data_IF_097574178393
#
_entry.id   IF_097574178393
#
_cell.length_a   1.000
_cell.length_b   1.000
_cell.length_c   1.000
_cell.angle_alpha   90.00
_cell.angle_beta   90.00
_cell.angle_gamma   90.00
#
_symmetry.space_group_name_H-M   'P 1'
#
loop_
_entity.id
_entity.type
_entity.pdbx_description
1 polymer ?
2 branched ?
3 non-polymer ?
4 water ?
#
# COMPACT_ATOMS: atom_id res chain seq x y z
N UNK A 39 -8.09 23.97 4.73
CA UNK A 39 -8.57 22.60 5.10
C UNK A 39 -8.98 21.71 3.93
N UNK A 40 -8.44 22.00 2.75
CA UNK A 40 -8.64 21.13 1.60
C UNK A 40 -7.32 20.69 0.96
N UNK A 41 -6.17 21.20 1.41
CA UNK A 41 -4.93 20.92 0.69
C UNK A 41 -4.46 19.48 0.93
N UNK A 42 -3.73 18.97 -0.05
CA UNK A 42 -3.18 17.63 0.07
C UNK A 42 -2.14 17.54 1.17
N UNK A 43 -2.09 16.40 1.85
CA UNK A 43 -1.06 16.13 2.86
C UNK A 43 -0.01 15.18 2.31
N UNK A 44 1.24 15.65 2.32
CA UNK A 44 2.34 14.88 1.74
C UNK A 44 3.10 14.02 2.74
N UNK A 45 2.48 13.84 3.92
CA UNK A 45 2.93 12.84 4.92
C UNK A 45 1.87 11.75 5.09
N UNK A 46 0.95 11.66 4.13
CA UNK A 46 -0.12 10.66 4.12
C UNK A 46 0.04 9.82 2.86
N UNK A 47 0.27 8.53 3.04
CA UNK A 47 0.63 7.59 1.97
C UNK A 47 -0.47 6.56 1.80
N UNK A 48 -1.05 6.45 0.63
CA UNK A 48 -2.14 5.54 0.42
C UNK A 48 -1.71 4.41 -0.51
N UNK A 49 -1.76 3.17 -0.02
CA UNK A 49 -1.28 2.02 -0.79
C UNK A 49 -2.20 1.75 -1.96
N UNK A 50 -1.58 1.74 -3.15
CA UNK A 50 -2.28 1.69 -4.43
C UNK A 50 -1.83 0.48 -5.23
N UNK A 51 -2.80 -0.19 -5.84
CA UNK A 51 -2.55 -1.42 -6.57
C UNK A 51 -2.89 -1.16 -8.04
N UNK A 52 -1.95 -1.50 -8.94
CA UNK A 52 -2.03 -1.22 -10.38
C UNK A 52 -2.18 -2.48 -11.22
N UNK A 53 -2.75 -3.53 -10.66
CA UNK A 53 -2.75 -4.84 -11.27
C UNK A 53 -4.07 -5.21 -11.96
N UNK A 54 -5.02 -4.26 -12.02
CA UNK A 54 -6.32 -4.52 -12.60
C UNK A 54 -6.30 -4.32 -14.10
N UNK A 55 -7.05 -5.15 -14.82
CA UNK A 55 -7.19 -5.00 -16.25
C UNK A 55 -8.65 -4.95 -16.66
N UNK A 56 -8.88 -4.42 -17.86
CA UNK A 56 -10.20 -4.43 -18.47
C UNK A 56 -10.11 -4.85 -19.91
N UNK A 57 -11.23 -5.26 -20.47
CA UNK A 57 -11.28 -5.57 -21.89
C UNK A 57 -10.92 -4.36 -22.72
N UNK A 58 -11.36 -3.16 -22.28
CA UNK A 58 -11.10 -1.94 -23.03
C UNK A 58 -9.63 -1.70 -23.32
N UNK A 59 -8.79 -1.91 -22.32
CA UNK A 59 -7.38 -1.60 -22.42
C UNK A 59 -6.51 -2.82 -22.62
N UNK A 60 -6.62 -3.76 -21.69
CA UNK A 60 -5.79 -4.95 -21.64
C UNK A 60 -6.26 -6.11 -22.48
N UNK A 61 -7.53 -6.11 -22.83
CA UNK A 61 -8.19 -7.23 -23.49
C UNK A 61 -8.57 -8.36 -22.56
N UNK A 62 -8.44 -8.15 -21.25
CA UNK A 62 -8.70 -9.18 -20.24
C UNK A 62 -8.98 -8.49 -18.92
N UNK A 63 -9.88 -9.05 -18.12
CA UNK A 63 -10.20 -8.49 -16.82
C UNK A 63 -9.25 -9.02 -15.74
N UNK A 64 -7.99 -8.64 -15.88
CA UNK A 64 -6.93 -9.08 -14.98
C UNK A 64 -7.25 -8.69 -13.53
N UNK A 65 -7.00 -9.63 -12.63
CA UNK A 65 -7.22 -9.50 -11.19
C UNK A 65 -8.69 -9.52 -10.77
N UNK A 66 -9.59 -8.94 -11.56
CA UNK A 66 -11.01 -9.16 -11.30
C UNK A 66 -11.31 -10.65 -11.38
N UNK A 67 -10.63 -11.33 -12.30
CA UNK A 67 -10.50 -12.79 -12.32
C UNK A 67 -9.29 -13.16 -11.48
N UNK A 68 -9.45 -14.13 -10.57
CA UNK A 68 -8.37 -14.46 -9.63
C UNK A 68 -8.58 -15.88 -9.15
N UNK A 69 -7.49 -16.60 -9.00
CA UNK A 69 -7.52 -17.91 -8.39
C UNK A 69 -7.99 -17.82 -6.94
N UNK A 70 -8.73 -18.82 -6.51
CA UNK A 70 -9.09 -18.97 -5.12
C UNK A 70 -7.96 -19.73 -4.42
N UNK A 71 -7.52 -19.22 -3.27
CA UNK A 71 -6.40 -19.85 -2.54
C UNK A 71 -6.87 -21.11 -1.82
N UNK A 72 -6.10 -22.21 -1.94
CA UNK A 72 -6.39 -23.35 -1.09
C UNK A 72 -6.13 -23.00 0.38
N UNK A 73 -6.79 -23.70 1.27
CA UNK A 73 -6.59 -23.53 2.71
C UNK A 73 -5.20 -24.10 3.09
N UNK A 74 -4.29 -23.25 3.60
CA UNK A 74 -2.95 -23.75 3.95
C UNK A 74 -2.94 -24.79 5.07
N UNK A 75 -3.99 -24.81 5.89
CA UNK A 75 -4.12 -25.82 6.96
C UNK A 75 -5.10 -26.94 6.58
N UNK A 76 -5.59 -26.94 5.35
CA UNK A 76 -6.53 -27.94 4.88
C UNK A 76 -5.81 -29.15 4.32
N UNK A 77 -6.56 -29.99 3.63
CA UNK A 77 -6.04 -31.25 3.11
C UNK A 77 -5.36 -31.09 1.77
N UNK A 78 -4.89 -32.22 1.23
CA UNK A 78 -4.34 -32.28 -0.11
C UNK A 78 -5.48 -32.45 -1.11
N UNK A 79 -5.17 -32.24 -2.38
CA UNK A 79 -6.16 -32.36 -3.45
C UNK A 79 -7.35 -31.41 -3.34
N UNK A 80 -7.13 -30.24 -2.75
CA UNK A 80 -8.12 -29.17 -2.83
C UNK A 80 -8.11 -28.67 -4.27
N UNK A 81 -9.29 -28.45 -4.82
CA UNK A 81 -9.42 -27.87 -6.16
C UNK A 81 -10.32 -26.65 -5.98
N UNK A 82 -9.76 -25.56 -5.43
CA UNK A 82 -10.60 -24.44 -5.00
C UNK A 82 -11.24 -23.65 -6.12
N UNK A 83 -10.62 -23.68 -7.31
CA UNK A 83 -11.20 -23.02 -8.47
C UNK A 83 -10.72 -21.59 -8.61
N UNK A 84 -11.45 -20.86 -9.46
CA UNK A 84 -11.09 -19.51 -9.85
C UNK A 84 -12.32 -18.65 -9.97
N UNK A 85 -12.20 -17.40 -9.57
CA UNK A 85 -13.24 -16.40 -9.76
C UNK A 85 -13.05 -15.89 -11.19
N UNK A 86 -14.11 -15.88 -12.02
CA UNK A 86 -13.88 -15.61 -13.46
C UNK A 86 -13.79 -14.16 -13.90
N UNK A 87 -14.07 -13.21 -13.01
CA UNK A 87 -13.96 -11.81 -13.38
C UNK A 87 -15.02 -11.37 -14.34
N UNK A 88 -16.17 -12.04 -14.30
CA UNK A 88 -17.33 -11.61 -15.07
C UNK A 88 -18.02 -10.43 -14.39
N UNK A 89 -19.01 -9.83 -15.04
CA UNK A 89 -19.88 -8.77 -14.43
C UNK A 89 -20.39 -9.25 -13.09
N UNK A 90 -20.82 -10.49 -13.06
CA UNK A 90 -21.50 -11.04 -11.91
C UNK A 90 -20.57 -11.51 -10.79
N UNK A 91 -19.35 -11.94 -11.15
CA UNK A 91 -18.46 -12.62 -10.20
C UNK A 91 -17.04 -12.11 -10.33
N UNK A 92 -16.70 -11.20 -9.43
CA UNK A 92 -15.37 -10.61 -9.37
C UNK A 92 -14.67 -11.00 -8.07
N UNK A 93 -13.36 -10.83 -8.04
CA UNK A 93 -12.52 -11.26 -6.94
C UNK A 93 -12.46 -10.22 -5.81
N UNK A 94 -13.63 -9.92 -5.28
CA UNK A 94 -13.78 -9.00 -4.16
C UNK A 94 -15.09 -9.32 -3.48
N UNK A 95 -15.17 -9.01 -2.19
CA UNK A 95 -16.44 -9.06 -1.47
C UNK A 95 -17.26 -7.77 -1.67
N UNK A 96 -16.66 -6.74 -2.27
CA UNK A 96 -17.29 -5.46 -2.61
C UNK A 96 -17.28 -5.28 -4.13
N UNK A 97 -17.95 -4.24 -4.62
CA UNK A 97 -18.08 -4.00 -6.04
C UNK A 97 -17.69 -2.55 -6.34
N UNK A 98 -16.66 -2.32 -7.17
CA UNK A 98 -16.25 -0.93 -7.40
C UNK A 98 -17.28 -0.09 -8.12
N UNK A 99 -17.40 1.17 -7.69
CA UNK A 99 -18.21 2.15 -8.43
C UNK A 99 -17.76 2.26 -9.88
N UNK A 100 -16.46 2.17 -10.15
CA UNK A 100 -15.91 2.25 -11.49
C UNK A 100 -15.95 0.96 -12.29
N UNK A 101 -16.50 -0.10 -11.70
CA UNK A 101 -16.60 -1.38 -12.36
C UNK A 101 -15.26 -2.09 -12.47
N UNK A 102 -15.21 -3.02 -13.43
CA UNK A 102 -14.03 -3.85 -13.67
C UNK A 102 -13.03 -3.05 -14.52
N UNK A 103 -12.35 -2.11 -13.86
CA UNK A 103 -11.54 -1.11 -14.53
C UNK A 103 -10.13 -1.61 -14.81
N UNK A 104 -9.46 -0.95 -15.77
CA UNK A 104 -8.04 -1.18 -16.01
C UNK A 104 -7.19 -0.10 -15.31
N UNK A 105 -6.15 -0.57 -14.63
CA UNK A 105 -5.11 0.29 -14.08
C UNK A 105 -4.28 1.02 -15.13
N UNK A 106 -4.43 0.61 -16.41
CA UNK A 106 -3.76 1.25 -17.53
C UNK A 106 -4.69 2.13 -18.34
N UNK A 107 -5.92 2.40 -17.85
CA UNK A 107 -6.90 3.24 -18.56
C UNK A 107 -6.67 4.67 -18.10
N UNK A 108 -6.18 5.55 -18.97
CA UNK A 108 -5.93 6.93 -18.51
C UNK A 108 -7.16 7.62 -17.93
N UNK A 109 -8.36 7.26 -18.42
CA UNK A 109 -9.55 7.89 -17.92
C UNK A 109 -9.88 7.43 -16.46
N UNK A 110 -9.60 6.18 -16.17
CA UNK A 110 -9.74 5.69 -14.80
C UNK A 110 -8.71 6.36 -13.91
N UNK A 111 -7.48 6.48 -14.40
CA UNK A 111 -6.42 7.06 -13.56
C UNK A 111 -6.76 8.50 -13.22
N UNK A 112 -7.31 9.26 -14.16
CA UNK A 112 -7.78 10.62 -13.88
C UNK A 112 -8.74 10.64 -12.69
N UNK A 113 -9.72 9.75 -12.76
CA UNK A 113 -10.73 9.63 -11.72
C UNK A 113 -10.13 9.26 -10.37
N UNK A 114 -9.20 8.31 -10.38
CA UNK A 114 -8.49 7.96 -9.15
C UNK A 114 -7.76 9.15 -8.56
N UNK A 115 -7.10 9.94 -9.40
CA UNK A 115 -6.40 11.10 -8.86
C UNK A 115 -7.37 12.12 -8.27
N UNK A 116 -8.54 12.30 -8.91
CA UNK A 116 -9.56 13.16 -8.31
C UNK A 116 -10.01 12.60 -6.94
N UNK A 117 -10.06 11.27 -6.81
CA UNK A 117 -10.41 10.67 -5.52
C UNK A 117 -9.34 10.92 -4.46
N UNK A 118 -8.06 10.82 -4.84
CA UNK A 118 -6.98 11.20 -3.93
C UNK A 118 -7.12 12.65 -3.48
N UNK A 119 -7.46 13.54 -4.41
CA UNK A 119 -7.67 14.93 -4.03
C UNK A 119 -8.80 15.07 -3.03
N UNK A 120 -9.91 14.38 -3.28
CA UNK A 120 -11.04 14.39 -2.33
C UNK A 120 -10.63 13.90 -0.94
N UNK A 121 -9.79 12.87 -0.91
CA UNK A 121 -9.34 12.27 0.33
C UNK A 121 -8.23 13.07 1.02
N UNK A 122 -7.62 14.01 0.30
CA UNK A 122 -6.49 14.84 0.76
C UNK A 122 -5.20 14.03 0.95
N UNK A 123 -5.12 12.88 0.30
CA UNK A 123 -3.97 11.98 0.42
C UNK A 123 -2.97 12.38 -0.64
N UNK A 124 -1.83 12.95 -0.25
CA UNK A 124 -0.89 13.47 -1.22
C UNK A 124 0.07 12.50 -1.83
N UNK A 125 0.22 11.30 -1.26
CA UNK A 125 1.20 10.33 -1.78
C UNK A 125 0.50 9.01 -2.11
N UNK A 126 0.71 8.56 -3.32
CA UNK A 126 0.28 7.27 -3.83
C UNK A 126 1.47 6.33 -3.69
N UNK A 127 1.31 5.28 -2.88
CA UNK A 127 2.40 4.33 -2.61
C UNK A 127 2.14 3.08 -3.48
N UNK A 128 2.81 3.04 -4.62
CA UNK A 128 2.50 2.12 -5.71
C UNK A 128 3.12 0.75 -5.53
N UNK A 129 2.28 -0.29 -5.46
CA UNK A 129 2.77 -1.67 -5.44
C UNK A 129 3.72 -1.90 -6.61
N UNK A 130 4.81 -2.61 -6.36
CA UNK A 130 5.81 -2.81 -7.40
C UNK A 130 6.37 -4.22 -7.30
N UNK A 131 6.14 -4.97 -8.39
CA UNK A 131 6.40 -6.40 -8.42
C UNK A 131 7.53 -6.81 -9.34
N UNK A 132 8.25 -5.83 -9.91
CA UNK A 132 9.38 -6.14 -10.77
C UNK A 132 9.00 -7.06 -11.92
N UNK A 133 7.93 -6.70 -12.61
CA UNK A 133 7.45 -7.55 -13.69
C UNK A 133 8.35 -7.52 -14.92
N UNK A 134 9.12 -6.45 -15.11
CA UNK A 134 10.09 -6.39 -16.23
C UNK A 134 9.37 -6.59 -17.56
N UNK A 135 8.30 -5.84 -17.75
CA UNK A 135 7.47 -5.96 -18.95
C UNK A 135 7.02 -4.59 -19.35
N UNK A 136 6.82 -4.45 -20.63
CA UNK A 136 6.33 -3.24 -21.25
C UNK A 136 5.10 -2.67 -20.55
N UNK A 137 4.18 -3.56 -20.20
CA UNK A 137 2.92 -3.10 -19.62
C UNK A 137 3.13 -2.45 -18.25
N UNK A 138 4.05 -2.97 -17.46
CA UNK A 138 4.40 -2.35 -16.18
C UNK A 138 4.97 -0.96 -16.39
N UNK A 139 5.91 -0.86 -17.31
CA UNK A 139 6.55 0.42 -17.56
C UNK A 139 5.52 1.43 -18.04
N UNK A 140 4.62 1.01 -18.92
CA UNK A 140 3.58 1.91 -19.42
C UNK A 140 2.72 2.43 -18.28
N UNK A 141 2.26 1.51 -17.47
CA UNK A 141 1.36 1.85 -16.42
C UNK A 141 1.99 2.81 -15.40
N UNK A 142 3.25 2.55 -15.03
CA UNK A 142 3.90 3.45 -14.08
C UNK A 142 3.96 4.85 -14.66
N UNK A 143 4.34 4.97 -15.93
CA UNK A 143 4.37 6.28 -16.55
C UNK A 143 3.02 6.96 -16.59
N UNK A 144 1.96 6.21 -16.89
CA UNK A 144 0.61 6.79 -16.89
C UNK A 144 0.20 7.28 -15.50
N UNK A 145 0.50 6.48 -14.49
CA UNK A 145 0.17 6.85 -13.12
C UNK A 145 0.89 8.11 -12.70
N UNK A 146 2.20 8.20 -12.98
CA UNK A 146 2.93 9.42 -12.70
C UNK A 146 2.34 10.64 -13.41
N UNK A 147 2.05 10.48 -14.69
CA UNK A 147 1.48 11.60 -15.44
C UNK A 147 0.14 12.06 -14.87
N UNK A 148 -0.72 11.10 -14.54
CA UNK A 148 -2.02 11.45 -14.01
C UNK A 148 -1.89 12.10 -12.64
N UNK A 149 -1.03 11.54 -11.80
CA UNK A 149 -0.79 12.11 -10.49
C UNK A 149 -0.33 13.56 -10.56
N UNK A 150 0.58 13.84 -11.49
CA UNK A 150 1.14 15.19 -11.54
C UNK A 150 0.10 16.23 -11.89
N UNK A 151 -0.92 15.87 -12.66
CA UNK A 151 -1.97 16.82 -13.03
C UNK A 151 -2.71 17.35 -11.80
N UNK A 152 -2.72 16.56 -10.72
CA UNK A 152 -3.43 16.88 -9.48
C UNK A 152 -2.50 17.16 -8.31
N UNK A 153 -1.19 17.29 -8.58
CA UNK A 153 -0.15 17.54 -7.58
C UNK A 153 -0.02 16.39 -6.58
N UNK A 154 -0.43 15.18 -6.99
CA UNK A 154 -0.18 13.99 -6.19
C UNK A 154 1.23 13.49 -6.49
N UNK A 155 1.85 12.91 -5.47
CA UNK A 155 3.18 12.33 -5.57
C UNK A 155 3.10 10.83 -5.55
N UNK A 156 4.15 10.18 -6.06
CA UNK A 156 4.18 8.73 -6.17
C UNK A 156 5.50 8.23 -5.57
N UNK A 157 5.38 7.25 -4.67
CA UNK A 157 6.52 6.49 -4.18
C UNK A 157 6.24 5.03 -4.43
N UNK A 158 7.25 4.18 -4.24
CA UNK A 158 7.11 2.75 -4.53
C UNK A 158 7.07 1.89 -3.27
N UNK A 159 6.19 0.89 -3.36
CA UNK A 159 5.99 -0.15 -2.33
C UNK A 159 6.59 -1.43 -2.89
N UNK A 160 7.81 -1.76 -2.47
CA UNK A 160 8.57 -2.84 -3.07
C UNK A 160 8.13 -4.19 -2.49
N UNK A 161 7.48 -4.97 -3.35
CA UNK A 161 6.90 -6.22 -2.97
C UNK A 161 7.92 -7.36 -2.98
N UNK A 162 7.56 -8.54 -2.46
CA UNK A 162 8.49 -9.68 -2.40
C UNK A 162 8.52 -10.44 -3.70
N UNK A 163 9.17 -9.83 -4.68
CA UNK A 163 9.31 -10.41 -6.02
C UNK A 163 10.29 -11.59 -5.97
N UNK A 164 10.24 -12.47 -6.98
CA UNK A 164 11.08 -13.68 -6.94
C UNK A 164 12.58 -13.37 -6.84
N UNK A 165 13.23 -14.04 -5.91
CA UNK A 165 14.67 -13.89 -5.67
C UNK A 165 15.09 -12.50 -5.25
N UNK A 166 14.16 -11.73 -4.68
CA UNK A 166 14.50 -10.43 -4.15
C UNK A 166 15.66 -10.58 -3.17
N UNK A 167 16.64 -9.69 -3.26
CA UNK A 167 17.79 -9.70 -2.37
C UNK A 167 18.38 -8.30 -2.38
N UNK A 168 19.37 -8.02 -1.53
CA UNK A 168 19.81 -6.63 -1.47
C UNK A 168 20.55 -6.14 -2.72
N UNK A 169 21.17 -7.05 -3.47
CA UNK A 169 21.86 -6.62 -4.67
C UNK A 169 20.87 -6.25 -5.77
N UNK A 170 19.89 -7.13 -6.06
CA UNK A 170 18.90 -6.72 -7.06
C UNK A 170 18.00 -5.59 -6.54
N UNK A 171 17.78 -5.49 -5.24
CA UNK A 171 17.07 -4.31 -4.71
C UNK A 171 17.84 -3.05 -5.04
N UNK A 172 19.14 -3.04 -4.81
CA UNK A 172 19.91 -1.86 -5.14
C UNK A 172 19.77 -1.53 -6.61
N UNK A 173 19.89 -2.54 -7.46
CA UNK A 173 19.81 -2.33 -8.90
C UNK A 173 18.45 -1.76 -9.28
N UNK A 174 17.40 -2.26 -8.63
CA UNK A 174 16.04 -1.79 -8.91
C UNK A 174 15.76 -0.41 -8.36
N UNK A 175 16.32 -0.08 -7.19
CA UNK A 175 16.23 1.28 -6.68
C UNK A 175 16.93 2.25 -7.64
N UNK A 176 18.12 1.88 -8.11
CA UNK A 176 18.83 2.70 -9.09
C UNK A 176 17.97 2.85 -10.34
N UNK A 177 17.39 1.76 -10.81
CA UNK A 177 16.57 1.80 -12.00
C UNK A 177 15.37 2.73 -11.83
N UNK A 178 14.66 2.60 -10.72
CA UNK A 178 13.47 3.41 -10.50
C UNK A 178 13.83 4.89 -10.34
N UNK A 179 14.90 5.19 -9.61
CA UNK A 179 15.31 6.58 -9.46
C UNK A 179 15.80 7.15 -10.81
N UNK A 180 16.55 6.36 -11.58
CA UNK A 180 17.03 6.80 -12.88
C UNK A 180 15.86 7.06 -13.83
N UNK A 181 14.92 6.11 -13.88
CA UNK A 181 13.79 6.22 -14.80
C UNK A 181 12.82 7.32 -14.43
N UNK A 182 12.49 7.41 -13.14
CA UNK A 182 11.37 8.20 -12.69
C UNK A 182 11.71 9.35 -11.77
N UNK A 183 12.96 9.43 -11.31
CA UNK A 183 13.35 10.44 -10.34
C UNK A 183 13.20 11.86 -10.80
N UNK A 184 13.30 12.11 -12.10
CA UNK A 184 13.09 13.46 -12.64
C UNK A 184 11.66 13.75 -13.03
N UNK A 185 10.75 12.77 -12.86
CA UNK A 185 9.36 13.03 -13.14
C UNK A 185 8.85 13.95 -12.03
N UNK A 186 8.08 15.00 -12.36
CA UNK A 186 7.63 15.93 -11.33
C UNK A 186 6.79 15.32 -10.19
N UNK A 187 6.13 14.19 -10.47
CA UNK A 187 5.30 13.53 -9.47
C UNK A 187 6.09 12.58 -8.59
N UNK A 188 7.36 12.31 -8.85
CA UNK A 188 8.13 11.41 -8.00
C UNK A 188 8.32 12.03 -6.61
N UNK A 189 7.95 11.28 -5.59
CA UNK A 189 7.99 11.77 -4.21
C UNK A 189 9.40 11.90 -3.69
N UNK A 190 9.65 12.99 -2.96
CA UNK A 190 10.83 13.10 -2.11
C UNK A 190 10.44 13.76 -0.79
N UNK A 191 11.10 13.31 0.27
CA UNK A 191 10.97 13.88 1.62
C UNK A 191 12.34 14.39 1.99
N UNK A 192 12.45 15.70 2.22
CA UNK A 192 13.74 16.36 2.52
C UNK A 192 14.86 15.92 1.57
N UNK A 193 14.52 15.86 0.27
CA UNK A 193 15.46 15.54 -0.78
C UNK A 193 15.63 14.08 -1.12
N UNK A 194 15.01 13.19 -0.35
CA UNK A 194 15.24 11.76 -0.54
C UNK A 194 13.98 11.08 -1.03
N UNK A 195 14.10 10.19 -2.03
CA UNK A 195 12.99 9.28 -2.32
C UNK A 195 12.64 8.45 -1.09
N UNK A 196 11.46 7.86 -1.09
CA UNK A 196 11.02 6.99 0.02
C UNK A 196 10.52 5.69 -0.59
N UNK A 197 10.96 4.56 -0.03
CA UNK A 197 10.45 3.25 -0.41
C UNK A 197 9.90 2.53 0.81
N UNK A 198 8.74 1.91 0.64
CA UNK A 198 8.22 0.95 1.64
C UNK A 198 8.69 -0.42 1.20
N UNK A 199 9.25 -1.19 2.12
CA UNK A 199 9.76 -2.53 1.81
C UNK A 199 8.87 -3.57 2.47
N UNK A 200 8.01 -4.19 1.67
CA UNK A 200 7.07 -5.16 2.21
C UNK A 200 7.79 -6.45 2.58
N UNK A 201 7.39 -7.04 3.71
CA UNK A 201 7.97 -8.32 4.16
C UNK A 201 9.50 -8.21 4.20
N UNK A 202 9.99 -7.10 4.74
CA UNK A 202 11.44 -6.92 4.86
C UNK A 202 12.11 -8.00 5.69
N UNK A 203 11.37 -8.64 6.59
CA UNK A 203 11.94 -9.71 7.44
C UNK A 203 12.37 -10.94 6.65
N UNK A 204 11.95 -11.06 5.40
CA UNK A 204 12.39 -12.17 4.55
C UNK A 204 13.89 -12.06 4.21
N UNK A 205 14.50 -10.90 4.48
CA UNK A 205 15.91 -10.67 4.25
C UNK A 205 16.57 -10.38 5.59
N UNK A 206 17.67 -11.08 5.86
CA UNK A 206 18.38 -10.94 7.11
C UNK A 206 18.98 -9.55 7.33
N UNK A 207 19.04 -9.08 8.58
CA UNK A 207 19.71 -7.80 8.83
C UNK A 207 21.16 -7.74 8.34
N UNK A 208 21.87 -8.86 8.40
CA UNK A 208 23.26 -8.87 7.89
C UNK A 208 23.34 -8.54 6.39
N UNK A 209 22.31 -8.89 5.65
CA UNK A 209 22.20 -8.50 4.23
C UNK A 209 21.76 -7.04 4.12
N UNK A 210 20.72 -6.65 4.84
CA UNK A 210 20.25 -5.26 4.79
C UNK A 210 21.40 -4.28 5.09
N UNK A 211 22.26 -4.60 6.05
CA UNK A 211 23.34 -3.71 6.45
C UNK A 211 24.23 -3.33 5.25
N UNK A 212 24.42 -4.28 4.34
CA UNK A 212 25.26 -4.05 3.18
C UNK A 212 24.75 -2.91 2.32
N UNK A 213 23.42 -2.78 2.28
CA UNK A 213 22.74 -1.80 1.46
C UNK A 213 22.49 -0.50 2.23
N UNK A 214 22.22 -0.62 3.53
CA UNK A 214 21.64 0.48 4.31
C UNK A 214 22.52 1.08 5.38
N UNK A 215 23.58 0.40 5.78
CA UNK A 215 24.54 1.03 6.68
C UNK A 215 25.39 2.00 5.86
N UNK A 216 25.82 3.12 6.47
CA UNK A 216 26.72 4.01 5.72
C UNK A 216 28.03 3.40 5.26
N UNK A 217 28.47 2.38 5.96
CA UNK A 217 29.69 1.67 5.54
C UNK A 217 29.45 0.40 4.75
N UNK A 218 28.21 0.15 4.38
CA UNK A 218 27.88 -1.12 3.77
C UNK A 218 28.57 -1.30 2.44
N UNK A 219 28.86 -2.56 2.14
CA UNK A 219 29.55 -2.98 0.95
C UNK A 219 28.95 -2.46 -0.35
N UNK A 220 27.61 -2.37 -0.40
CA UNK A 220 26.87 -1.84 -1.54
C UNK A 220 25.94 -0.70 -1.11
N UNK A 221 26.44 0.14 -0.22
CA UNK A 221 25.55 1.12 0.39
C UNK A 221 24.94 2.07 -0.64
N UNK A 222 23.72 2.50 -0.33
CA UNK A 222 23.12 3.65 -0.99
C UNK A 222 23.34 4.92 -0.20
N UNK A 223 23.78 4.84 1.05
CA UNK A 223 23.92 6.05 1.85
C UNK A 223 24.98 6.94 1.25
N UNK A 224 24.67 8.24 1.21
CA UNK A 224 25.60 9.27 0.68
C UNK A 224 25.84 9.17 -0.82
N UNK A 225 25.09 8.32 -1.50
CA UNK A 225 25.18 8.20 -2.94
C UNK A 225 24.05 8.96 -3.61
N UNK A 226 24.10 9.02 -4.93
CA UNK A 226 23.02 9.60 -5.71
C UNK A 226 21.69 8.87 -5.51
N UNK A 227 21.73 7.64 -5.00
CA UNK A 227 20.56 6.79 -4.88
C UNK A 227 20.11 6.62 -3.45
N UNK A 228 20.58 7.49 -2.54
CA UNK A 228 20.15 7.43 -1.14
C UNK A 228 18.64 7.66 -1.08
N UNK A 229 17.98 6.99 -0.13
CA UNK A 229 16.53 7.00 -0.01
C UNK A 229 16.15 6.68 1.43
N UNK A 230 14.95 7.09 1.81
CA UNK A 230 14.35 6.65 3.08
C UNK A 230 13.75 5.28 2.85
N UNK A 231 14.22 4.31 3.65
CA UNK A 231 13.82 2.93 3.49
C UNK A 231 13.00 2.54 4.71
N UNK A 232 11.73 2.22 4.48
CA UNK A 232 10.75 1.99 5.54
C UNK A 232 10.43 0.49 5.56
N UNK A 233 10.91 -0.19 6.61
CA UNK A 233 10.70 -1.62 6.72
C UNK A 233 9.40 -1.98 7.41
N UNK A 234 8.99 -3.23 7.28
CA UNK A 234 7.72 -3.68 7.84
C UNK A 234 7.92 -4.19 9.27
N UNK A 235 7.36 -3.52 10.25
CA UNK A 235 7.35 -4.02 11.64
C UNK A 235 6.18 -4.99 11.78
N UNK A 236 6.48 -6.26 12.03
CA UNK A 236 5.45 -7.30 12.18
C UNK A 236 5.21 -7.67 13.64
N UNK A 237 6.16 -8.38 14.24
CA UNK A 237 5.94 -9.06 15.52
C UNK A 237 6.39 -8.27 16.76
N UNK A 238 6.81 -8.96 17.82
CA UNK A 238 7.01 -8.31 19.11
C UNK A 238 8.27 -7.44 19.12
N UNK A 239 8.35 -6.46 20.04
CA UNK A 239 9.51 -5.59 20.11
C UNK A 239 10.83 -6.33 20.31
N UNK A 240 10.81 -7.45 21.04
CA UNK A 240 12.06 -8.16 21.26
C UNK A 240 12.68 -8.68 19.95
N UNK A 241 11.85 -8.92 18.95
CA UNK A 241 12.32 -9.30 17.61
C UNK A 241 12.53 -8.06 16.74
N UNK A 242 11.58 -7.15 16.75
CA UNK A 242 11.59 -6.06 15.74
C UNK A 242 12.57 -4.96 16.05
N UNK A 243 12.79 -4.64 17.33
CA UNK A 243 13.70 -3.56 17.64
C UNK A 243 15.12 -3.85 17.13
N UNK A 244 15.68 -5.03 17.46
CA UNK A 244 17.01 -5.29 16.91
C UNK A 244 17.03 -5.45 15.40
N UNK A 245 15.95 -5.99 14.83
CA UNK A 245 15.90 -6.12 13.39
C UNK A 245 16.04 -4.76 12.70
N UNK A 246 15.22 -3.80 13.11
CA UNK A 246 15.19 -2.49 12.49
C UNK A 246 16.52 -1.77 12.69
N UNK A 247 17.07 -1.83 13.90
CA UNK A 247 18.37 -1.21 14.16
C UNK A 247 19.49 -1.84 13.36
N UNK A 248 19.57 -3.16 13.40
CA UNK A 248 20.67 -3.85 12.74
C UNK A 248 20.57 -3.82 11.23
N UNK A 249 19.36 -3.69 10.69
CA UNK A 249 19.16 -3.56 9.25
C UNK A 249 19.37 -2.13 8.74
N UNK A 250 19.41 -1.15 9.65
CA UNK A 250 19.61 0.26 9.26
C UNK A 250 18.48 0.85 8.43
N UNK A 251 17.26 0.37 8.66
CA UNK A 251 16.10 1.06 8.07
C UNK A 251 15.96 2.46 8.66
N UNK A 252 15.43 3.36 7.85
CA UNK A 252 15.14 4.71 8.30
C UNK A 252 13.88 4.80 9.12
N UNK A 253 13.00 3.80 8.98
CA UNK A 253 11.74 3.81 9.65
C UNK A 253 11.01 2.52 9.44
N UNK A 254 9.74 2.49 9.86
CA UNK A 254 8.96 1.29 9.77
C UNK A 254 7.49 1.63 9.65
N UNK A 255 6.76 0.70 9.04
CA UNK A 255 5.32 0.76 8.84
C UNK A 255 4.73 -0.57 9.24
N UNK A 256 3.40 -0.67 9.27
CA UNK A 256 2.76 -1.87 9.83
C UNK A 256 1.86 -2.61 8.84
N UNK A 257 1.43 -1.92 7.77
CA UNK A 257 0.62 -2.39 6.64
C UNK A 257 -0.79 -2.90 6.98
N UNK A 258 -0.92 -3.93 7.83
CA UNK A 258 -2.18 -4.68 7.82
C UNK A 258 -3.33 -3.82 8.28
N UNK A 259 -4.43 -3.90 7.51
CA UNK A 259 -5.63 -3.15 7.85
C UNK A 259 -6.43 -3.76 8.98
N UNK A 260 -6.18 -5.05 9.26
CA UNK A 260 -6.91 -5.80 10.28
C UNK A 260 -6.26 -5.69 11.65
N UNK A 261 -6.94 -5.02 12.55
CA UNK A 261 -6.39 -4.79 13.90
C UNK A 261 -6.11 -6.14 14.54
N UNK A 262 -4.96 -6.24 15.18
CA UNK A 262 -4.59 -7.44 15.90
C UNK A 262 -4.05 -8.57 15.05
N UNK A 263 -3.95 -8.37 13.73
CA UNK A 263 -3.40 -9.42 12.89
C UNK A 263 -1.93 -9.71 13.24
N UNK A 264 -1.18 -8.63 13.51
CA UNK A 264 0.17 -8.74 14.01
C UNK A 264 0.27 -7.81 15.24
N UNK A 265 1.35 -7.95 15.97
CA UNK A 265 1.68 -6.98 17.03
C UNK A 265 1.68 -5.55 16.47
N UNK A 266 2.33 -5.38 15.32
CA UNK A 266 2.44 -4.05 14.71
C UNK A 266 1.12 -3.44 14.27
N UNK A 267 0.16 -4.29 13.90
CA UNK A 267 -1.15 -3.82 13.51
C UNK A 267 -2.16 -3.82 14.65
N UNK A 268 -1.68 -3.83 15.90
CA UNK A 268 -2.49 -3.70 17.08
C UNK A 268 -2.33 -2.27 17.61
N UNK A 269 -3.34 -1.38 17.40
CA UNK A 269 -3.10 0.03 17.63
C UNK A 269 -2.77 0.42 19.05
N UNK A 270 -3.14 -0.37 20.03
CA UNK A 270 -2.73 -0.09 21.42
C UNK A 270 -1.21 -0.16 21.62
N UNK A 271 -0.47 -0.75 20.66
CA UNK A 271 0.98 -0.74 20.73
C UNK A 271 1.63 0.49 20.11
N UNK A 272 0.85 1.34 19.46
CA UNK A 272 1.42 2.42 18.68
C UNK A 272 2.09 3.52 19.50
N UNK A 273 1.57 3.87 20.67
CA UNK A 273 2.22 4.86 21.50
C UNK A 273 3.65 4.43 21.84
N UNK A 274 3.81 3.18 22.25
CA UNK A 274 5.13 2.67 22.62
C UNK A 274 6.06 2.53 21.41
N UNK A 275 5.49 2.12 20.28
CA UNK A 275 6.29 2.02 19.05
C UNK A 275 6.78 3.39 18.61
N UNK A 276 5.95 4.42 18.75
CA UNK A 276 6.35 5.77 18.40
C UNK A 276 7.44 6.27 19.36
N UNK A 277 7.31 5.97 20.66
CA UNK A 277 8.33 6.38 21.61
C UNK A 277 9.69 5.78 21.27
N UNK A 278 9.68 4.48 20.96
CA UNK A 278 10.91 3.78 20.56
C UNK A 278 11.49 4.41 19.27
N UNK A 279 10.62 4.66 18.30
CA UNK A 279 11.05 5.28 17.05
C UNK A 279 11.76 6.61 17.32
N UNK A 280 11.12 7.46 18.14
CA UNK A 280 11.68 8.77 18.43
C UNK A 280 13.03 8.65 19.12
N UNK A 281 13.14 7.73 20.09
CA UNK A 281 14.39 7.53 20.83
C UNK A 281 15.53 7.03 19.92
N UNK A 282 15.17 6.39 18.81
CA UNK A 282 16.17 5.74 17.96
C UNK A 282 16.29 6.36 16.58
N UNK A 283 15.70 7.56 16.40
CA UNK A 283 15.82 8.32 15.16
C UNK A 283 15.15 7.66 13.96
N UNK A 284 14.09 6.90 14.20
CA UNK A 284 13.35 6.21 13.17
C UNK A 284 12.01 6.88 12.89
N UNK A 285 11.58 6.80 11.63
CA UNK A 285 10.27 7.30 11.21
C UNK A 285 9.21 6.20 11.30
N UNK A 286 8.21 6.37 12.15
CA UNK A 286 7.13 5.41 12.27
C UNK A 286 5.95 5.90 11.47
N UNK A 287 5.49 5.05 10.54
CA UNK A 287 4.39 5.34 9.63
C UNK A 287 3.31 4.25 9.83
N UNK A 288 2.53 4.34 10.92
CA UNK A 288 1.51 3.31 11.14
C UNK A 288 0.54 3.26 9.98
N UNK A 289 0.02 2.07 9.72
CA UNK A 289 -0.97 1.86 8.66
C UNK A 289 -2.37 1.70 9.26
N UNK A 290 -3.30 2.48 8.70
CA UNK A 290 -4.69 2.47 9.13
C UNK A 290 -5.52 2.00 7.94
N UNK A 291 -6.65 1.34 8.22
CA UNK A 291 -7.57 0.97 7.17
C UNK A 291 -8.99 0.90 7.63
N UNK A 292 -9.90 0.79 6.67
CA UNK A 292 -11.33 0.92 7.01
C UNK A 292 -12.02 -0.37 7.38
N UNK A 293 -11.34 -1.49 7.16
CA UNK A 293 -11.89 -2.84 7.39
C UNK A 293 -11.02 -3.85 6.68
N UNK A 294 -11.45 -5.10 6.73
CA UNK A 294 -10.76 -6.18 6.04
C UNK A 294 -11.74 -7.30 5.77
N UNK A 295 -11.75 -7.82 4.54
CA UNK A 295 -12.43 -9.08 4.27
C UNK A 295 -11.94 -9.60 2.93
N UNK A 296 -11.49 -10.85 2.92
CA UNK A 296 -10.90 -11.44 1.71
C UNK A 296 -11.49 -12.80 1.37
N UNK A 297 -12.70 -13.09 1.85
CA UNK A 297 -13.20 -14.45 1.79
C UNK A 297 -13.65 -14.91 0.42
N UNK A 298 -13.80 -14.03 -0.57
CA UNK A 298 -14.02 -14.52 -1.93
C UNK A 298 -12.78 -15.26 -2.45
N UNK A 299 -11.59 -14.70 -2.21
CA UNK A 299 -10.35 -15.34 -2.66
C UNK A 299 -9.70 -16.24 -1.62
N UNK A 300 -10.04 -16.07 -0.35
CA UNK A 300 -9.48 -16.88 0.75
C UNK A 300 -10.63 -17.29 1.66
N UNK A 301 -11.47 -18.26 1.22
CA UNK A 301 -12.69 -18.59 1.97
C UNK A 301 -12.46 -19.05 3.41
N UNK A 302 -11.27 -19.56 3.65
CA UNK A 302 -10.79 -20.09 4.93
C UNK A 302 -10.25 -19.02 5.88
N UNK A 303 -10.18 -17.76 5.45
CA UNK A 303 -9.55 -16.70 6.21
C UNK A 303 -10.52 -15.76 6.94
N UNK A 304 -11.69 -16.28 7.30
CA UNK A 304 -12.69 -15.47 7.93
C UNK A 304 -12.34 -14.88 9.27
N UNK A 305 -11.41 -15.47 10.02
CA UNK A 305 -11.03 -14.89 11.32
C UNK A 305 -10.38 -13.50 11.21
N UNK A 306 -9.89 -13.15 10.02
CA UNK A 306 -9.24 -11.85 9.77
C UNK A 306 -10.28 -10.78 9.41
N UNK A 307 -11.56 -11.16 9.20
CA UNK A 307 -12.56 -10.15 8.87
C UNK A 307 -12.62 -9.08 9.97
N UNK A 308 -12.62 -7.83 9.55
CA UNK A 308 -12.88 -6.69 10.42
C UNK A 308 -13.99 -5.89 9.76
N UNK A 309 -15.10 -5.77 10.46
CA UNK A 309 -16.29 -5.09 9.96
C UNK A 309 -16.14 -3.57 9.98
N UNK A 310 -16.69 -2.91 8.96
CA UNK A 310 -16.52 -1.46 8.85
C UNK A 310 -17.35 -0.61 9.79
N UNK A 311 -18.50 -1.16 10.21
CA UNK A 311 -19.42 -0.48 11.12
C UNK A 311 -19.68 0.97 10.74
N UNK A 312 -20.02 1.17 9.48
CA UNK A 312 -20.43 2.51 8.98
C UNK A 312 -19.38 3.57 9.25
N UNK A 313 -18.12 3.16 9.19
CA UNK A 313 -16.99 4.06 9.39
C UNK A 313 -16.35 4.05 10.75
N UNK A 314 -16.98 3.42 11.74
CA UNK A 314 -16.46 3.51 13.11
C UNK A 314 -15.14 2.77 13.27
N UNK A 315 -14.95 1.67 12.53
CA UNK A 315 -13.67 0.98 12.60
C UNK A 315 -12.53 1.87 12.07
N UNK A 316 -12.76 2.50 10.91
CA UNK A 316 -11.76 3.40 10.33
C UNK A 316 -11.45 4.53 11.29
N UNK A 317 -12.49 5.13 11.85
CA UNK A 317 -12.30 6.23 12.79
C UNK A 317 -11.43 5.81 13.97
N UNK A 318 -11.70 4.63 14.55
CA UNK A 318 -10.93 4.20 15.70
C UNK A 318 -9.47 4.00 15.37
N UNK A 319 -9.19 3.42 14.20
CA UNK A 319 -7.81 3.17 13.86
C UNK A 319 -7.06 4.47 13.55
N UNK A 320 -7.69 5.36 12.79
CA UNK A 320 -7.06 6.63 12.42
C UNK A 320 -6.84 7.47 13.67
N UNK A 321 -7.82 7.50 14.57
CA UNK A 321 -7.66 8.26 15.82
C UNK A 321 -6.45 7.76 16.61
N UNK A 322 -6.27 6.44 16.70
CA UNK A 322 -5.14 5.89 17.44
C UNK A 322 -3.81 6.26 16.83
N UNK A 323 -3.74 6.27 15.50
CA UNK A 323 -2.49 6.71 14.86
C UNK A 323 -2.16 8.15 15.23
N UNK A 324 -3.15 9.02 15.15
CA UNK A 324 -2.95 10.43 15.45
C UNK A 324 -2.56 10.62 16.91
N UNK A 325 -3.25 9.90 17.79
CA UNK A 325 -2.98 10.01 19.23
C UNK A 325 -1.60 9.52 19.60
N UNK A 326 -1.02 8.60 18.81
CA UNK A 326 0.33 8.12 19.07
C UNK A 326 1.38 9.19 18.81
N UNK A 327 1.01 10.26 18.11
CA UNK A 327 1.93 11.37 17.88
C UNK A 327 2.85 11.24 16.69
N UNK A 328 2.49 10.38 15.75
CA UNK A 328 3.36 10.13 14.59
C UNK A 328 3.36 11.32 13.65
N UNK A 329 4.37 11.33 12.80
CA UNK A 329 4.63 12.37 11.81
C UNK A 329 4.19 11.99 10.40
N UNK A 330 3.73 10.76 10.20
CA UNK A 330 3.31 10.27 8.90
C UNK A 330 2.39 9.12 9.14
N UNK A 331 1.43 8.95 8.22
CA UNK A 331 0.44 7.86 8.31
C UNK A 331 0.31 7.22 6.93
N UNK A 332 0.14 5.90 6.92
CA UNK A 332 -0.14 5.20 5.69
C UNK A 332 -1.53 4.56 5.78
N UNK A 333 -2.18 4.44 4.62
CA UNK A 333 -3.55 3.95 4.50
C UNK A 333 -3.56 2.69 3.65
N UNK A 334 -4.03 1.61 4.30
CA UNK A 334 -4.25 0.31 3.66
C UNK A 334 -5.74 0.14 3.50
N UNK A 335 -6.31 0.47 2.33
CA UNK A 335 -5.62 0.75 1.07
C UNK A 335 -6.49 1.67 0.23
N UNK A 336 -5.95 2.18 -0.87
CA UNK A 336 -6.82 2.81 -1.84
C UNK A 336 -7.75 1.78 -2.47
N UNK A 337 -7.16 0.68 -2.97
CA UNK A 337 -7.87 -0.21 -3.88
C UNK A 337 -7.37 -1.64 -3.85
N UNK A 338 -7.12 -2.18 -2.65
CA UNK A 338 -6.90 -3.63 -2.52
C UNK A 338 -8.28 -4.29 -2.37
N UNK A 339 -8.95 -4.41 -3.52
CA UNK A 339 -10.31 -4.91 -3.56
C UNK A 339 -10.40 -6.37 -3.13
N UNK A 340 -9.34 -7.15 -3.37
CA UNK A 340 -9.38 -8.57 -2.98
C UNK A 340 -9.48 -8.72 -1.46
N UNK A 341 -8.94 -7.75 -0.74
CA UNK A 341 -8.81 -7.84 0.71
C UNK A 341 -9.79 -6.94 1.44
N UNK A 342 -10.64 -6.22 0.70
CA UNK A 342 -11.71 -5.48 1.35
C UNK A 342 -11.22 -4.36 2.22
N UNK A 343 -10.00 -3.85 1.95
CA UNK A 343 -9.44 -2.75 2.71
C UNK A 343 -9.55 -1.42 1.99
N UNK A 344 -10.20 -1.39 0.82
CA UNK A 344 -10.18 -0.21 -0.03
C UNK A 344 -11.00 0.94 0.53
N UNK A 345 -10.52 2.17 0.30
CA UNK A 345 -11.33 3.38 0.50
C UNK A 345 -11.97 3.84 -0.81
N UNK A 346 -11.54 3.29 -1.94
CA UNK A 346 -12.12 3.65 -3.22
C UNK A 346 -13.64 3.40 -3.20
N UNK A 347 -14.45 4.28 -3.83
CA UNK A 347 -15.91 4.06 -3.83
C UNK A 347 -16.35 2.69 -4.34
N UNK A 348 -17.31 2.13 -3.59
CA UNK A 348 -17.97 0.85 -3.86
C UNK A 348 -19.45 1.12 -3.92
N UNK A 349 -20.18 0.29 -4.65
CA UNK A 349 -21.62 0.44 -4.80
C UNK A 349 -22.36 -0.83 -4.44
N UNK A 350 -23.63 -0.71 -4.03
CA UNK A 350 -24.42 -1.90 -3.82
C UNK A 350 -24.54 -2.73 -5.09
N UNK A 351 -24.49 -4.04 -4.96
CA UNK A 351 -24.53 -4.91 -6.09
C UNK A 351 -25.00 -6.30 -5.69
N UNK A 352 -26.02 -6.82 -6.35
CA UNK A 352 -26.43 -8.19 -6.16
C UNK A 352 -26.49 -8.76 -7.55
N UNK A 353 -25.80 -9.85 -7.77
CA UNK A 353 -25.84 -10.54 -9.05
C UNK A 353 -26.38 -11.92 -8.79
N UNK A 354 -26.54 -12.65 -9.87
CA UNK A 354 -26.97 -14.03 -9.79
C UNK A 354 -25.93 -14.91 -9.10
N UNK A 355 -24.66 -14.46 -9.03
CA UNK A 355 -23.58 -15.27 -8.46
C UNK A 355 -23.17 -14.88 -7.03
N UNK A 356 -23.42 -13.65 -6.59
CA UNK A 356 -22.93 -13.20 -5.29
C UNK A 356 -23.68 -11.95 -4.89
N UNK A 357 -23.93 -11.83 -3.59
CA UNK A 357 -24.47 -10.62 -3.01
C UNK A 357 -23.29 -9.87 -2.37
N UNK A 358 -22.89 -8.76 -2.99
CA UNK A 358 -21.71 -8.04 -2.53
C UNK A 358 -22.03 -7.25 -1.27
N UNK A 359 -21.00 -7.02 -0.48
CA UNK A 359 -21.04 -6.05 0.58
C UNK A 359 -21.01 -4.66 -0.05
N UNK A 360 -21.33 -3.64 0.74
CA UNK A 360 -21.33 -2.27 0.27
C UNK A 360 -21.16 -1.34 1.45
N UNK A 361 -21.13 -0.05 1.18
CA UNK A 361 -20.89 0.92 2.24
C UNK A 361 -22.12 1.36 2.95
N UNK A 362 -23.30 0.93 2.50
CA UNK A 362 -24.54 1.36 3.17
C UNK A 362 -24.42 1.01 4.66
N UNK A 363 -24.80 1.91 5.55
CA UNK A 363 -25.65 3.10 5.30
C UNK A 363 -24.93 4.39 4.89
N UNK A 364 -23.65 4.29 4.60
CA UNK A 364 -22.89 5.43 4.06
C UNK A 364 -22.95 5.43 2.54
N UNK A 365 -22.67 6.59 1.94
CA UNK A 365 -22.62 6.77 0.49
C UNK A 365 -21.30 6.21 -0.12
N UNK A 366 -21.26 5.98 -1.44
CA UNK A 366 -20.06 5.35 -2.03
C UNK A 366 -18.75 6.08 -1.76
N UNK A 367 -18.79 7.41 -1.70
CA UNK A 367 -17.58 8.21 -1.47
C UNK A 367 -17.29 8.51 0.01
N UNK A 368 -18.01 7.84 0.91
CA UNK A 368 -17.84 8.13 2.32
C UNK A 368 -16.41 7.96 2.81
N UNK A 369 -15.74 6.88 2.39
CA UNK A 369 -14.41 6.65 2.91
C UNK A 369 -13.40 7.65 2.36
N UNK A 370 -13.64 8.21 1.16
CA UNK A 370 -12.81 9.34 0.69
C UNK A 370 -13.04 10.57 1.56
N UNK A 371 -14.29 10.95 1.80
CA UNK A 371 -14.52 12.15 2.58
C UNK A 371 -14.12 11.96 4.04
N UNK A 372 -14.27 10.74 4.59
CA UNK A 372 -13.83 10.52 5.97
C UNK A 372 -12.31 10.52 6.07
N UNK A 373 -11.62 10.03 5.03
CA UNK A 373 -10.17 10.20 5.00
C UNK A 373 -9.79 11.69 5.07
N UNK A 374 -10.48 12.53 4.29
CA UNK A 374 -10.18 13.95 4.33
C UNK A 374 -10.37 14.55 5.72
N UNK A 375 -11.41 14.11 6.42
CA UNK A 375 -11.65 14.51 7.80
C UNK A 375 -10.43 14.18 8.65
N UNK A 376 -9.97 12.93 8.57
CA UNK A 376 -8.84 12.49 9.38
C UNK A 376 -7.53 13.13 9.00
N UNK A 377 -7.33 13.38 7.70
CA UNK A 377 -6.14 14.13 7.28
C UNK A 377 -6.10 15.51 7.97
N UNK A 378 -7.27 16.16 8.04
CA UNK A 378 -7.36 17.42 8.77
C UNK A 378 -6.98 17.32 10.24
N UNK A 379 -7.52 16.30 10.90
CA UNK A 379 -7.17 16.06 12.31
C UNK A 379 -5.69 15.73 12.50
N UNK A 380 -5.15 14.98 11.55
CA UNK A 380 -3.72 14.69 11.57
C UNK A 380 -2.88 15.98 11.43
N UNK A 381 -3.27 16.84 10.49
CA UNK A 381 -2.56 18.09 10.30
C UNK A 381 -2.67 19.00 11.51
N UNK A 382 -3.84 18.94 12.17
CA UNK A 382 -4.05 19.74 13.37
C UNK A 382 -3.02 19.38 14.45
N UNK A 383 -2.58 18.11 14.46
CA UNK A 383 -1.60 17.53 15.40
C UNK A 383 -0.15 17.57 14.97
N UNK A 384 0.13 18.12 13.79
CA UNK A 384 1.49 18.06 13.20
C UNK A 384 2.33 19.26 13.59
#
# INVERSE_FOLDING_TARGET
>A
MGSSHHHHHHSSGLVPRGSHMDDNNPSNSENNGGNNNLGTELDYDTFCFYYDWYGSEAIDGQYRHWAHAIAPDPNGGSGQNPGTIPGTQESIASNFYPQLGRYSSSDPNILTKHMDMFVMARTGVLALTWWNEQDETEAKRIGLILDAADKKKIKVCFHLEPYPSRNVQNLRENIVKLITRYGNHPAFYRKDGKPLFFIYDSYLIEPSEWEKLLSPGGSITIRNTAYDALMIGLWTSSPTVQRPFILNAHFDGFYTYFAATGFTYGSTPTNWVSMQKWAKENGKIFIPSVGPGYIDTRIRPWNGSVIRTRTDGQYYDAMYRKAIEAGVSAISITSFNQWHEGSQIEPAVPYTSSEFTYLDYENREPDYYLTRTAYWVGKFRESKQ
#
